data_IF_691808647239
#
_entry.id   IF_691808647239
#
_cell.length_a   1.000
_cell.length_b   1.000
_cell.length_c   1.000
_cell.angle_alpha   90.00
_cell.angle_beta   90.00
_cell.angle_gamma   90.00
#
_symmetry.space_group_name_H-M   'P 1'
#
loop_
_entity.id
_entity.type
_entity.pdbx_description
1 polymer ?
#
# COMPACT_ATOMS: atom_id res chain seq x y z
N UNK A 1 1.42 -17.80 -8.81
CA UNK A 1 1.92 -18.44 -7.99
C UNK A 1 3.22 -17.87 -7.57
N UNK A 2 2.99 -17.20 -6.34
CA UNK A 2 4.01 -16.43 -5.31
C UNK A 2 5.60 -16.52 -5.61
N UNK A 3 6.31 -15.71 -5.99
CA UNK A 3 7.61 -16.24 -6.04
C UNK A 3 8.29 -15.54 -4.50
N UNK A 4 8.42 -16.63 -4.37
CA UNK A 4 9.52 -16.91 -2.89
C UNK A 4 10.31 -15.09 -2.24
N UNK A 5 10.03 -14.91 -1.49
CA UNK A 5 11.29 -13.60 -1.04
C UNK A 5 12.66 -14.08 -0.65
N UNK A 6 13.41 -13.42 -0.70
CA UNK A 6 15.15 -13.78 -0.69
C UNK A 6 16.04 -12.61 -0.33
N UNK A 7 17.22 -13.11 0.54
CA UNK A 7 17.90 -11.68 0.30
C UNK A 7 18.30 -11.24 -0.78
N UNK A 8 18.55 -9.85 -0.61
CA UNK A 8 18.56 -8.69 -1.45
C UNK A 8 17.18 -8.66 -2.40
N UNK A 9 16.46 -9.06 -2.20
CA UNK A 9 15.08 -8.50 -2.93
C UNK A 9 14.59 -7.08 -2.65
N UNK A 10 14.42 -7.05 -3.77
CA UNK A 10 13.75 -5.23 -3.35
C UNK A 10 12.44 -5.10 -2.96
N UNK A 11 12.49 -3.84 -1.79
CA UNK A 11 11.06 -4.13 -1.92
C UNK A 11 10.88 -2.68 -2.14
N UNK A 12 9.14 -2.21 -2.39
CA UNK A 12 8.63 -1.14 -2.91
C UNK A 12 7.51 -0.78 -2.03
N UNK A 13 7.42 0.69 -2.16
CA UNK A 13 6.17 1.26 -1.50
C UNK A 13 5.31 1.90 -2.79
N UNK A 14 4.31 1.57 -2.42
CA UNK A 14 2.63 1.99 -3.41
C UNK A 14 2.74 3.64 -3.18
N UNK A 15 2.24 4.55 -4.18
CA UNK A 15 1.83 5.83 -4.17
C UNK A 15 0.49 6.09 -3.79
N UNK A 16 -0.18 4.71 -3.29
CA UNK A 16 -1.32 5.09 -2.85
C UNK A 16 -2.15 6.48 -2.38
N UNK A 17 -0.68 6.78 -1.32
CA UNK A 17 -1.13 7.73 -0.47
C UNK A 17 -1.34 9.51 -1.37
N UNK A 18 -0.29 9.29 -2.01
CA UNK A 18 -0.26 10.76 -3.31
C UNK A 18 -1.68 10.46 -4.39
N UNK A 19 -2.24 8.89 -4.85
CA UNK A 19 -3.27 8.98 -5.01
C UNK A 19 -4.44 9.77 -4.39
N UNK A 20 -4.55 9.38 -3.49
CA UNK A 20 -5.74 9.96 -2.29
C UNK A 20 -5.65 11.28 -2.19
N UNK A 21 -4.36 11.69 -1.82
CA UNK A 21 -4.64 13.51 -1.72
C UNK A 21 -4.44 14.20 -2.89
N UNK A 22 -4.60 14.03 -3.78
CA UNK A 22 -4.96 13.96 -5.40
C UNK A 22 -6.29 14.08 -6.08
N UNK A 23 -6.55 12.81 -5.64
CA UNK A 23 -8.16 12.43 -5.46
C UNK A 23 -9.03 13.09 -4.62
N UNK A 24 -8.09 13.39 -3.19
CA UNK A 24 -9.16 14.35 -2.24
C UNK A 24 -9.65 15.39 -2.69
N UNK A 25 -8.29 16.30 -3.25
CA UNK A 25 -8.16 17.65 -3.85
C UNK A 25 -9.45 18.05 -5.01
N UNK A 26 -9.12 16.77 -5.86
CA UNK A 26 -10.44 16.98 -6.56
C UNK A 26 -11.79 16.65 -6.41
N UNK A 27 -11.69 15.78 -6.28
CA UNK A 27 -13.44 15.32 -4.75
C UNK A 27 -13.78 16.89 -4.38
N UNK A 28 -12.80 17.40 -3.58
CA UNK A 28 -13.37 18.73 -2.77
C UNK A 28 -13.57 19.83 -3.77
N UNK A 29 -12.70 20.01 -5.04
CA UNK A 29 -13.44 21.16 -5.88
C UNK A 29 -14.95 20.68 -6.46
N UNK A 30 -14.49 19.63 -6.50
CA UNK A 30 -16.00 18.91 -7.70
C UNK A 30 -17.23 19.47 -6.60
N UNK A 31 -17.17 18.85 -5.23
CA UNK A 31 -17.96 19.15 -4.98
C UNK A 31 -18.65 20.47 -3.98
N UNK A 32 -17.35 20.92 -3.92
CA UNK A 32 -17.46 22.76 -3.48
C UNK A 32 -18.04 23.42 -5.35
N UNK A 33 -18.07 23.14 -6.33
CA UNK A 33 -18.42 23.48 -7.22
C UNK A 33 -19.73 23.60 -7.64
N UNK A 34 -19.97 21.63 -7.44
CA UNK A 34 -21.49 21.45 -7.78
C UNK A 34 -22.13 22.14 -6.46
N UNK A 35 -21.94 21.98 -5.25
CA UNK A 35 -22.96 22.85 -4.38
C UNK A 35 -23.67 24.23 -4.29
N UNK A 36 -22.20 24.75 -5.00
CA UNK A 36 -21.95 25.95 -5.22
C UNK A 36 -22.95 26.57 -6.58
N UNK A 37 -23.32 25.71 -7.08
CA UNK A 37 -23.70 26.35 -8.51
C UNK A 37 -25.80 25.34 -8.25
N UNK A 38 -26.17 24.65 -7.44
CA UNK A 38 -27.20 24.23 -6.90
C UNK A 38 -27.56 24.89 -5.64
N UNK A 39 -26.65 25.61 -4.83
CA UNK A 39 -27.48 26.14 -3.70
C UNK A 39 -28.52 27.39 -3.85
N UNK A 40 -28.96 27.66 -5.28
CA UNK A 40 -29.72 28.60 -5.78
C UNK A 40 -31.09 27.81 -5.55
N UNK A 41 -31.33 26.40 -5.46
CA UNK A 41 -32.06 25.92 -6.17
C UNK A 41 -33.53 25.52 -5.25
N UNK A 42 -33.09 26.27 -3.98
CA UNK A 42 -34.36 25.67 -2.87
C UNK A 42 -33.73 24.14 -1.89
N UNK A 43 -35.13 23.70 -1.20
CA UNK A 43 -34.64 22.65 -0.70
C UNK A 43 -33.72 21.30 -1.22
N UNK A 44 -34.45 21.29 -2.56
CA UNK A 44 -33.63 20.40 -3.86
C UNK A 44 -32.42 20.74 -3.97
N UNK A 45 -32.09 21.44 -4.00
CA UNK A 45 -30.58 21.77 -4.23
C UNK A 45 -29.30 21.72 -3.46
N UNK A 46 -30.06 22.14 -1.57
CA UNK A 46 -29.58 21.38 -0.57
C UNK A 46 -29.46 19.44 -0.31
N UNK A 47 -30.43 19.07 -1.31
CA UNK A 47 -30.37 17.83 -1.09
C UNK A 47 -29.27 16.92 -2.11
N UNK A 48 -29.56 17.86 -3.37
CA UNK A 48 -28.43 17.29 -4.15
C UNK A 48 -26.88 17.62 -3.89
N UNK A 49 -26.95 18.73 -3.51
CA UNK A 49 -25.57 19.19 -3.08
C UNK A 49 -24.89 17.89 -1.54
N UNK A 50 -25.86 17.84 -0.52
CA UNK A 50 -25.45 17.29 0.54
C UNK A 50 -25.32 15.37 -0.05
N UNK A 51 -26.27 15.11 -1.05
CA UNK A 51 -26.27 13.72 -1.96
C UNK A 51 -24.47 13.89 -2.52
N UNK A 52 -23.83 14.72 -3.22
CA UNK A 52 -22.82 14.71 -3.66
C UNK A 52 -21.42 15.13 -2.99
N UNK A 53 -22.08 15.37 -1.93
CA UNK A 53 -21.18 15.95 -1.11
C UNK A 53 -20.80 14.38 -0.36
N UNK A 54 -21.33 13.66 -0.14
CA UNK A 54 -21.26 11.96 -0.13
C UNK A 54 -20.46 11.54 -0.75
N UNK A 55 -20.79 11.55 -2.03
CA UNK A 55 -20.32 11.07 -3.44
C UNK A 55 -18.68 11.55 -3.21
N UNK A 56 -17.93 12.53 -2.52
CA UNK A 56 -16.66 13.48 -2.67
C UNK A 56 -15.42 12.30 -2.37
N UNK A 57 -15.94 11.19 -1.19
CA UNK A 57 -14.73 9.87 -0.49
C UNK A 57 -14.58 9.17 -1.59
N UNK A 58 -16.03 9.01 -2.95
CA UNK A 58 -14.98 8.26 -3.71
C UNK A 58 -14.23 8.69 -4.67
N UNK A 59 -14.61 9.75 -5.05
CA UNK A 59 -13.24 9.90 -5.69
C UNK A 59 -11.87 10.19 -5.31
N UNK A 60 -11.85 10.33 -3.55
CA UNK A 60 -10.77 10.14 -3.25
C UNK A 60 -9.83 8.41 -3.30
N UNK A 61 -10.83 7.98 -2.83
CA UNK A 61 -11.10 6.58 -3.33
C UNK A 61 -10.28 5.76 -4.19
N UNK A 62 -10.80 6.44 -5.47
CA UNK A 62 -10.76 6.21 -6.65
C UNK A 62 -9.50 7.01 -7.32
N UNK A 63 -8.68 8.06 -6.78
CA UNK A 63 -6.82 8.72 -6.33
C UNK A 63 -6.16 7.55 -5.87
N UNK A 64 -6.78 6.98 -4.39
CA UNK A 64 -5.67 5.87 -3.62
C UNK A 64 -5.70 4.60 -4.49
N UNK A 65 -6.23 3.87 -4.95
CA UNK A 65 -6.55 2.67 -6.09
C UNK A 65 -5.73 3.07 -7.21
N UNK A 66 -5.45 4.15 -8.38
CA UNK A 66 -4.72 4.53 -8.76
C UNK A 66 -3.55 4.81 -8.61
N UNK A 67 -3.37 4.98 -7.71
CA UNK A 67 -1.90 5.59 -6.71
C UNK A 67 -1.44 4.25 -6.53
N UNK A 68 -2.09 3.36 -6.08
CA UNK A 68 -1.68 2.11 -5.25
C UNK A 68 -1.10 1.04 -6.61
N UNK A 69 -1.68 1.75 -7.48
CA UNK A 69 -1.39 0.60 -8.56
C UNK A 69 0.13 1.10 -9.31
N UNK A 70 0.60 2.30 -8.80
CA UNK A 70 2.28 2.33 -8.84
C UNK A 70 3.28 2.04 -7.71
N UNK A 71 4.12 1.60 -8.16
CA UNK A 71 4.80 1.39 -6.90
C UNK A 71 6.50 1.63 -7.33
N UNK A 72 7.05 2.43 -6.59
CA UNK A 72 8.72 2.82 -6.55
C UNK A 72 9.25 1.77 -5.77
N UNK A 73 10.93 1.19 -6.28
CA UNK A 73 12.09 0.78 -4.87
C UNK A 73 11.49 1.55 -3.89
N UNK A 74 12.04 1.00 -2.86
CA UNK A 74 12.44 1.95 -1.42
C UNK A 74 13.38 0.79 -0.46
N UNK A 75 14.41 -0.09 -0.99
CA UNK A 75 14.94 -0.71 -0.37
C UNK A 75 15.24 -2.37 -0.90
N UNK A 76 15.52 -2.77 0.31
CA UNK A 76 16.03 -4.22 0.18
C UNK A 76 16.05 -5.22 1.57
N UNK A 77 15.79 -6.49 0.91
CA UNK A 77 15.69 -6.89 2.02
C UNK A 77 17.26 -7.69 2.14
N UNK A 78 17.86 -7.67 4.21
CA UNK A 78 18.83 -7.85 4.83
C UNK A 78 19.36 -9.22 5.27
N UNK A 79 18.29 -9.59 5.75
CA UNK A 79 18.40 -11.03 6.38
C UNK A 79 17.85 -12.22 5.92
N UNK A 80 17.97 -13.19 6.02
CA UNK A 80 17.09 -14.91 5.48
C UNK A 80 17.84 -15.44 6.10
N UNK A 81 17.05 -16.97 5.79
CA UNK A 81 17.56 -18.20 6.51
C UNK A 81 18.84 -18.48 6.93
N UNK A 82 19.35 -19.45 7.46
CA UNK A 82 20.92 -19.55 7.33
C UNK A 82 21.11 -20.78 6.47
N UNK A 83 19.99 -21.84 6.47
CA UNK A 83 19.98 -22.95 5.87
C UNK A 83 18.91 -23.39 5.08
N UNK A 84 17.93 -22.24 4.53
CA UNK A 84 17.54 -22.60 3.42
C UNK A 84 17.75 -21.68 2.40
N UNK A 85 18.00 -21.89 1.17
CA UNK A 85 18.27 -21.19 0.27
C UNK A 85 17.60 -21.21 -1.03
N UNK A 86 16.80 -20.68 -1.67
CA UNK A 86 16.11 -20.37 -2.87
C UNK A 86 16.50 -19.74 -3.84
N UNK A 87 16.57 -20.67 -4.89
CA UNK A 87 17.87 -19.73 -6.00
C UNK A 87 19.00 -19.60 -5.57
N UNK A 88 19.84 -19.93 -4.94
CA UNK A 88 20.60 -20.09 -4.18
C UNK A 88 21.16 -18.79 -3.43
N UNK A 89 20.12 -18.28 -2.55
CA UNK A 89 20.17 -16.81 -1.79
C UNK A 89 19.34 -17.53 -0.67
N UNK A 90 19.89 -17.08 0.63
CA UNK A 90 18.64 -17.06 2.07
C UNK A 90 17.46 -16.78 1.91
N UNK A 91 16.42 -17.58 1.96
CA UNK A 91 15.11 -17.25 1.94
C UNK A 91 14.66 -16.46 2.67
N UNK A 92 13.60 -15.37 2.70
CA UNK A 92 12.68 -14.71 3.66
C UNK A 92 11.78 -15.11 4.54
N UNK A 93 11.45 -14.84 5.50
CA UNK A 93 10.18 -15.52 6.43
C UNK A 93 9.92 -14.09 7.79
N UNK A 94 8.72 -14.44 7.68
CA UNK A 94 8.07 -13.34 8.49
C UNK A 94 8.86 -13.56 9.86
N UNK A 95 8.15 -12.12 10.69
CA UNK A 95 8.79 -12.04 12.21
C UNK A 95 10.15 -11.30 12.41
N UNK A 96 11.10 -12.39 11.61
CA UNK A 96 12.50 -12.15 12.20
C UNK A 96 13.22 -12.01 11.21
N UNK A 97 13.12 -11.77 9.51
CA UNK A 97 13.42 -11.10 8.51
C UNK A 97 13.23 -9.67 8.62
N UNK A 98 14.58 -9.15 8.46
CA UNK A 98 14.51 -7.69 8.35
C UNK A 98 14.78 -6.94 6.89
N UNK A 99 14.22 -5.99 6.52
CA UNK A 99 14.72 -5.54 5.25
C UNK A 99 14.97 -3.95 5.89
N UNK A 100 16.17 -3.24 5.03
CA UNK A 100 15.96 -1.53 4.90
C UNK A 100 15.45 -0.93 4.17
N UNK A 101 14.54 0.08 4.43
CA UNK A 101 13.85 0.83 3.79
C UNK A 101 14.36 2.43 3.91
N UNK A 102 14.59 2.95 2.96
CA UNK A 102 14.80 4.57 2.97
C UNK A 102 13.38 5.37 2.83
N UNK A 103 12.91 5.08 2.69
CA UNK A 103 11.48 5.81 3.00
C UNK A 103 11.02 6.14 4.61
N UNK A 104 11.28 5.08 5.67
CA UNK A 104 10.69 4.92 6.78
C UNK A 104 12.24 4.32 7.62
N UNK A 105 11.90 4.14 9.09
CA UNK A 105 12.85 3.83 9.84
C UNK A 105 13.76 2.71 9.36
N UNK A 106 15.05 2.73 9.24
CA UNK A 106 15.94 1.88 8.34
C UNK A 106 15.82 0.26 8.86
N UNK A 107 15.65 -0.08 9.81
CA UNK A 107 15.34 -1.40 9.81
C UNK A 107 13.67 -1.77 10.22
N UNK A 108 12.98 -2.87 9.10
CA UNK A 108 11.64 -2.38 9.30
C UNK A 108 11.82 -4.25 9.59
N UNK A 109 10.44 -4.67 9.88
CA UNK A 109 10.64 -6.62 9.42
C UNK A 109 9.56 -6.91 8.42
N UNK A 110 9.77 -7.89 8.09
CA UNK A 110 8.79 -8.67 7.40
C UNK A 110 7.52 -9.28 8.05
N UNK A 111 6.27 -8.44 7.71
CA UNK A 111 4.88 -9.08 8.71
C UNK A 111 4.43 -9.88 8.43
N UNK A 112 4.47 -10.18 7.23
CA UNK A 112 3.71 -11.11 6.69
C UNK A 112 4.15 -12.07 6.20
N UNK A 113 3.70 -13.84 5.74
CA UNK A 113 4.15 -14.78 5.04
C UNK A 113 3.12 -15.74 5.30
N UNK A 114 3.24 -17.12 4.63
CA UNK A 114 2.72 -18.11 4.06
C UNK A 114 1.82 -18.37 5.33
N UNK A 115 0.47 -18.88 4.98
CA UNK A 115 -0.14 -19.66 5.58
C UNK A 115 -0.02 -21.36 6.26
N UNK A 116 0.58 -21.94 5.02
CA UNK A 116 0.96 -22.93 4.73
C UNK A 116 2.77 -23.94 4.45
N UNK A 117 3.07 -22.84 4.18
CA UNK A 117 4.77 -23.24 4.09
C UNK A 117 5.47 -22.59 4.98
N UNK A 118 6.42 -23.01 5.75
CA UNK A 118 7.51 -22.72 7.06
C UNK A 118 8.93 -22.61 6.45
N UNK A 119 9.80 -21.29 6.99
CA UNK A 119 10.64 -21.67 6.82
C UNK A 119 11.32 -21.33 8.07
N UNK A 120 12.13 -22.43 9.13
CA UNK A 120 12.58 -22.37 10.09
C UNK A 120 11.44 -22.49 11.57
N UNK A 121 9.81 -22.77 10.91
CA UNK A 121 9.25 -22.92 11.49
C UNK A 121 8.49 -21.43 11.77
N UNK A 122 9.02 -20.47 11.02
CA UNK A 122 8.41 -19.17 10.53
C UNK A 122 7.57 -19.40 9.15
N UNK A 123 6.27 -18.36 9.27
CA UNK A 123 5.61 -18.00 7.97
C UNK A 123 6.86 -17.92 7.03
N UNK A 124 6.76 -18.15 5.70
CA UNK A 124 7.64 -18.35 4.50
C UNK A 124 7.35 -16.89 3.90
N UNK A 125 8.43 -15.55 3.70
CA UNK A 125 7.89 -14.89 3.14
C UNK A 125 7.72 -14.77 1.97
N UNK A 126 7.08 -13.89 0.99
CA UNK A 126 6.96 -14.09 -0.54
C UNK A 126 6.91 -13.01 -0.88
N UNK A 127 6.74 -12.46 -1.95
CA UNK A 127 6.96 -11.09 -3.16
C UNK A 127 5.70 -11.12 -3.09
N UNK A 128 5.52 -9.56 -2.73
CA UNK A 128 4.21 -8.97 -2.24
C UNK A 128 3.87 -8.79 -0.75
N UNK A 129 4.19 -10.03 0.63
CA UNK A 129 3.92 -10.24 1.62
C UNK A 129 4.79 -8.58 2.02
N UNK A 130 3.57 -7.89 3.23
CA UNK A 130 4.15 -6.76 3.77
C UNK A 130 4.77 -6.81 4.74
N UNK A 131 5.83 -5.59 4.56
CA UNK A 131 6.61 -5.29 5.85
C UNK A 131 5.97 -4.35 6.85
N UNK A 132 6.58 -4.02 7.90
CA UNK A 132 5.91 -3.23 9.28
C UNK A 132 5.77 -2.09 8.62
N UNK A 133 6.81 -1.21 7.97
CA UNK A 133 6.07 -0.33 7.14
C UNK A 133 5.40 0.25 6.13
N UNK A 134 4.39 -1.36 5.55
CA UNK A 134 4.01 -1.16 4.88
C UNK A 134 4.18 -1.16 3.32
N UNK A 135 5.81 -1.31 3.17
CA UNK A 135 6.29 -1.89 1.88
C UNK A 135 5.81 -3.26 1.63
N UNK A 136 6.04 -3.90 0.02
CA UNK A 136 5.68 -5.33 -0.24
C UNK A 136 6.89 -5.34 -1.13
#
# INVERSE_FOLDING_TARGET
>A
MFEAARLMDEIDHTSAMTGFVLGAIVGIAAVAYVSFTVATCGLGGILLGLAVGLAGNAIASLGESIGAAFSSAAGQIESGSPNVFINGRPAAFAIDSTAVCEKHSPIVKVAEGSSNVFINGKPAARKGDKLTCGAK
#
